data_IF_621402703955
#
_entry.id   IF_621402703955
#
_cell.length_a   1.000
_cell.length_b   1.000
_cell.length_c   1.000
_cell.angle_alpha   90.00
_cell.angle_beta   90.00
_cell.angle_gamma   90.00
#
_symmetry.space_group_name_H-M   'P 1'
#
loop_
_entity.id
_entity.type
_entity.pdbx_description
1 polymer ?
#
# COMPACT_ATOMS: atom_id res chain seq x y z
N UNK A 1 -9.64 5.87 -16.33
CA UNK A 1 -9.54 4.99 -15.83
C UNK A 1 -10.46 4.42 -15.52
N UNK A 2 -11.31 3.45 -15.40
CA UNK A 2 -12.72 3.55 -14.53
C UNK A 2 -12.50 2.66 -13.20
N UNK A 3 -13.02 3.59 -12.17
CA UNK A 3 -12.67 3.20 -10.66
C UNK A 3 -12.94 1.48 -10.63
N UNK A 4 -12.18 0.51 -10.46
CA UNK A 4 -12.70 -0.62 -10.61
C UNK A 4 -12.89 -1.06 -9.10
N UNK A 5 -14.41 -0.94 -8.37
CA UNK A 5 -14.28 -1.72 -7.18
C UNK A 5 -14.49 -3.49 -7.24
N UNK A 6 -13.27 -3.91 -6.68
CA UNK A 6 -13.32 -5.48 -6.22
C UNK A 6 -14.74 -5.86 -5.74
N UNK A 7 -15.04 -6.80 -6.35
CA UNK A 7 -16.10 -7.90 -5.31
C UNK A 7 -15.47 -8.12 -3.98
N UNK A 8 -16.58 -8.07 -2.67
CA UNK A 8 -15.78 -8.82 -1.83
C UNK A 8 -15.54 -10.33 -1.46
N UNK A 9 -14.33 -10.29 -1.33
CA UNK A 9 -14.00 -11.96 -1.45
C UNK A 9 -13.75 -12.50 -0.20
N UNK A 10 -14.49 -12.95 0.83
CA UNK A 10 -14.26 -13.35 2.76
C UNK A 10 -13.84 -14.71 2.55
N UNK A 11 -13.41 -15.28 4.00
CA UNK A 11 -13.28 -16.62 4.22
C UNK A 11 -14.36 -17.60 4.18
N UNK A 12 -15.70 -17.07 3.78
CA UNK A 12 -16.63 -17.81 3.28
C UNK A 12 -17.28 -18.12 1.66
N UNK A 13 -16.24 -17.50 0.87
CA UNK A 13 -16.40 -17.24 -0.28
C UNK A 13 -16.48 -18.26 -0.67
N UNK A 14 -16.76 -19.24 -1.60
CA UNK A 14 -16.82 -20.70 -2.10
C UNK A 14 -15.59 -21.13 -2.99
N UNK A 15 -14.71 -21.88 -2.94
CA UNK A 15 -13.99 -21.89 -3.50
C UNK A 15 -14.02 -23.23 -4.45
N UNK A 16 -14.58 -22.88 -5.69
CA UNK A 16 -14.56 -23.98 -6.78
C UNK A 16 -13.65 -24.68 -7.41
N UNK A 17 -13.79 -25.44 -8.06
CA UNK A 17 -13.01 -26.66 -8.62
C UNK A 17 -11.94 -25.81 -9.74
N UNK A 18 -10.79 -26.05 -9.85
CA UNK A 18 -9.74 -25.44 -10.55
C UNK A 18 -10.62 -25.50 -12.22
N UNK A 19 -10.39 -24.09 -12.37
CA UNK A 19 -11.01 -23.40 -14.01
C UNK A 19 -9.73 -23.16 -15.03
N UNK A 20 -9.85 -23.94 -16.08
CA UNK A 20 -9.25 -23.20 -17.84
C UNK A 20 -9.55 -22.11 -18.16
N UNK A 21 -8.90 -20.78 -18.31
CA UNK A 21 -9.28 -20.05 -18.45
C UNK A 21 -9.18 -19.60 -19.69
N UNK A 22 -8.57 -20.41 -20.70
CA UNK A 22 -8.52 -20.77 -22.28
C UNK A 22 -9.67 -20.99 -22.64
N UNK A 23 -9.92 -21.77 -22.20
CA UNK A 23 -11.11 -22.75 -22.46
C UNK A 23 -12.68 -22.44 -22.14
N UNK A 24 -12.39 -22.55 -21.24
CA UNK A 24 -13.66 -21.75 -20.29
C UNK A 24 -14.21 -20.26 -20.71
N UNK A 25 -15.06 -19.57 -20.92
CA UNK A 25 -16.04 -18.69 -20.67
C UNK A 25 -16.13 -17.51 -19.67
N UNK A 26 -14.58 -17.35 -18.70
CA UNK A 26 -14.83 -16.64 -17.39
C UNK A 26 -14.95 -15.06 -17.85
N UNK A 27 -15.47 -14.43 -17.09
CA UNK A 27 -15.48 -12.78 -17.59
C UNK A 27 -15.51 -12.02 -15.95
N UNK A 28 -14.53 -10.82 -16.49
CA UNK A 28 -14.65 -10.21 -15.50
C UNK A 28 -15.62 -9.09 -15.31
N UNK A 29 -15.84 -8.56 -14.34
CA UNK A 29 -17.16 -7.40 -14.12
C UNK A 29 -17.41 -6.09 -14.94
N UNK A 30 -16.47 -6.02 -15.95
CA UNK A 30 -16.93 -5.22 -17.31
C UNK A 30 -17.16 -5.87 -18.31
N UNK A 31 -17.34 -7.42 -18.20
CA UNK A 31 -18.20 -8.23 -19.36
C UNK A 31 -16.50 -8.12 -20.13
N UNK A 32 -15.45 -8.24 -20.04
CA UNK A 32 -14.37 -8.83 -20.69
C UNK A 32 -13.89 -9.75 -20.32
N UNK A 33 -13.78 -11.00 -21.51
CA UNK A 33 -13.08 -12.13 -21.15
C UNK A 33 -12.48 -12.41 -20.18
N UNK A 34 -12.22 -12.94 -19.19
CA UNK A 34 -10.81 -13.49 -18.60
C UNK A 34 -10.01 -15.07 -19.34
N UNK A 35 -9.05 -14.59 -20.01
CA UNK A 35 -7.93 -15.76 -20.42
C UNK A 35 -6.52 -15.36 -19.36
N UNK A 36 -5.86 -17.15 -19.53
CA UNK A 36 -4.37 -16.92 -18.87
C UNK A 36 -3.62 -15.80 -18.71
N UNK A 37 -3.48 -15.55 -19.68
CA UNK A 37 -2.40 -13.91 -20.28
C UNK A 37 -3.03 -13.23 -19.49
N UNK A 38 -4.54 -12.07 -19.76
CA UNK A 38 -5.31 -11.49 -19.42
C UNK A 38 -4.91 -11.60 -17.31
N UNK A 39 -5.50 -13.04 -17.17
CA UNK A 39 -5.01 -13.06 -15.53
C UNK A 39 -3.52 -12.73 -14.89
N UNK A 40 -2.66 -13.56 -15.71
CA UNK A 40 -1.08 -12.94 -15.80
C UNK A 40 -1.03 -11.54 -15.28
N UNK A 41 -1.23 -10.73 -16.62
CA UNK A 41 -1.41 -9.38 -16.34
C UNK A 41 -2.16 -8.34 -15.47
N UNK A 42 -2.90 -8.90 -15.06
CA UNK A 42 -3.20 -8.15 -13.60
C UNK A 42 -2.54 -8.69 -12.63
N UNK A 43 -2.26 -9.89 -12.26
CA UNK A 43 -1.24 -9.81 -11.58
C UNK A 43 0.01 -9.31 -11.41
N UNK A 44 0.57 -9.42 -12.84
CA UNK A 44 2.07 -8.24 -12.20
C UNK A 44 1.42 -7.10 -12.15
N UNK A 45 0.38 -6.60 -13.10
CA UNK A 45 -0.22 -4.92 -12.38
C UNK A 45 -0.17 -4.90 -10.77
N UNK A 46 -1.05 -5.83 -10.08
CA UNK A 46 -0.91 -5.94 -8.48
C UNK A 46 0.05 -5.74 -8.41
N UNK A 47 0.60 -6.21 -8.36
CA UNK A 47 2.58 -6.57 -7.80
C UNK A 47 3.56 -5.71 -7.99
N UNK A 48 3.24 -4.83 -9.31
CA UNK A 48 4.12 -3.11 -9.13
C UNK A 48 3.26 -2.23 -8.18
N UNK A 49 2.01 -2.63 -7.83
CA UNK A 49 1.43 -1.90 -6.85
C UNK A 49 1.44 -2.73 -5.41
N UNK A 50 1.88 -3.55 -5.37
CA UNK A 50 1.77 -5.03 -4.20
C UNK A 50 3.23 -3.95 -2.94
N UNK A 51 2.53 -3.53 -2.08
CA UNK A 51 3.53 -3.56 -1.14
C UNK A 51 2.92 -2.08 -0.04
N UNK A 52 3.67 -1.77 1.02
CA UNK A 52 3.40 -0.51 1.61
C UNK A 52 4.17 0.71 1.02
N UNK A 53 3.24 1.66 0.06
CA UNK A 53 3.83 2.45 -0.50
C UNK A 53 5.52 3.19 -0.10
N UNK A 54 6.10 3.61 -1.00
CA UNK A 54 7.31 4.42 -0.73
C UNK A 54 6.83 5.57 -0.06
N UNK A 55 7.74 6.49 0.82
CA UNK A 55 6.85 7.94 0.95
C UNK A 55 7.29 8.84 -0.37
N UNK A 56 8.00 8.18 -1.45
CA UNK A 56 8.14 8.61 -2.74
C UNK A 56 7.50 8.58 -3.65
N UNK A 57 6.11 7.59 -3.57
CA UNK A 57 5.29 7.16 -4.44
C UNK A 57 5.64 6.15 -5.36
N UNK A 58 7.35 5.93 -5.71
CA UNK A 58 7.80 4.89 -6.43
C UNK A 58 8.05 3.60 -5.90
N UNK A 59 8.54 2.61 -6.41
CA UNK A 59 8.38 1.23 -6.15
C UNK A 59 10.17 1.40 -5.10
N UNK A 60 10.55 2.15 -4.47
CA UNK A 60 11.78 2.06 -3.51
C UNK A 60 11.76 2.20 -2.12
N UNK A 61 12.88 1.50 -1.43
CA UNK A 61 12.59 1.33 -0.19
C UNK A 61 13.08 2.81 0.49
N UNK A 62 12.15 3.63 1.32
CA UNK A 62 12.21 4.77 1.54
C UNK A 62 13.75 4.68 2.85
N UNK A 63 14.55 5.43 2.69
CA UNK A 63 16.06 5.94 3.41
C UNK A 63 15.36 6.34 5.13
N UNK A 64 16.15 5.14 5.65
CA UNK A 64 15.97 5.09 7.33
C UNK A 64 17.37 5.75 8.05
N UNK A 65 16.67 7.02 8.61
CA UNK A 65 17.60 7.53 9.77
C UNK A 65 17.17 6.93 11.32
N UNK A 66 18.03 6.64 11.63
CA UNK A 66 17.93 6.16 13.54
C UNK A 66 18.19 7.50 14.32
N UNK A 67 17.75 8.00 14.91
CA UNK A 67 17.71 9.16 16.39
C UNK A 67 18.32 8.32 17.54
N UNK A 68 18.82 9.04 17.83
CA UNK A 68 19.67 8.71 19.59
C UNK A 68 18.93 9.96 20.21
N UNK A 69 18.07 10.16 21.05
CA UNK A 69 17.58 10.98 21.75
C UNK A 69 17.13 11.04 23.38
N UNK A 70 17.53 12.15 24.63
CA UNK A 70 16.67 11.55 25.59
C UNK A 70 15.74 11.07 25.78
N UNK A 71 15.60 10.35 27.17
CA UNK A 71 14.34 9.83 27.33
C UNK A 71 13.43 11.17 27.63
N UNK A 72 13.20 11.85 27.77
CA UNK A 72 12.55 13.09 27.93
C UNK A 72 12.02 13.79 26.76
N UNK A 73 13.26 14.21 25.46
CA UNK A 73 12.96 14.18 24.26
C UNK A 73 11.86 13.57 23.29
N UNK A 74 12.06 11.83 23.67
CA UNK A 74 11.11 10.80 23.57
C UNK A 74 9.39 10.91 23.85
N UNK A 75 9.52 10.77 25.09
CA UNK A 75 8.19 11.41 25.91
C UNK A 75 7.68 12.89 25.38
N UNK A 76 8.10 13.68 25.56
CA UNK A 76 7.75 15.02 24.95
C UNK A 76 7.38 14.67 23.18
N UNK A 77 7.95 14.11 22.45
CA UNK A 77 7.61 13.66 21.30
C UNK A 77 6.51 12.96 20.98
N UNK A 78 5.92 11.73 21.88
CA UNK A 78 5.03 11.39 21.90
C UNK A 78 3.78 11.40 22.34
N UNK A 79 3.99 12.29 23.15
CA UNK A 79 2.44 14.09 23.39
C UNK A 79 2.11 14.58 22.48
N UNK A 80 3.16 14.73 21.82
CA UNK A 80 3.01 15.73 20.69
C UNK A 80 1.82 15.41 19.61
N UNK A 81 3.25 13.66 19.07
CA UNK A 81 2.17 13.50 18.14
C UNK A 81 1.17 13.01 18.47
N UNK A 82 0.75 12.00 20.07
CA UNK A 82 -0.97 11.88 20.03
C UNK A 82 -1.80 13.13 20.14
N UNK A 83 -1.43 14.54 20.48
CA UNK A 83 -2.34 15.01 19.96
C UNK A 83 -2.65 15.77 18.49
N UNK A 84 -1.79 15.94 17.87
CA UNK A 84 -1.45 15.65 16.27
C UNK A 84 -2.46 14.15 15.64
N UNK A 85 -3.02 13.20 16.69
CA UNK A 85 -3.00 12.35 15.40
C UNK A 85 -2.01 11.59 14.53
N UNK A 86 -1.15 11.62 14.77
CA UNK A 86 -0.02 11.05 14.68
C UNK A 86 0.94 9.90 14.80
N UNK A 87 1.83 9.36 14.77
CA UNK A 87 2.72 8.32 15.07
C UNK A 87 4.22 9.62 15.47
N UNK A 88 5.28 9.13 16.28
CA UNK A 88 6.08 9.62 16.29
C UNK A 88 7.38 9.87 15.17
N UNK A 89 7.20 8.79 14.48
CA UNK A 89 7.77 8.82 13.17
C UNK A 89 7.68 9.96 11.87
N UNK A 90 6.26 9.88 12.22
CA UNK A 90 5.77 10.93 11.18
C UNK A 90 5.90 12.45 11.87
N UNK A 91 5.98 12.71 13.05
CA UNK A 91 6.08 14.17 13.44
C UNK A 91 7.59 13.72 13.36
N UNK A 92 8.90 13.62 13.87
CA UNK A 92 10.28 13.12 13.17
C UNK A 92 10.45 13.38 11.70
N UNK A 93 9.78 12.72 10.59
CA UNK A 93 9.81 13.14 9.64
C UNK A 93 9.38 14.83 9.17
N UNK A 94 8.11 15.14 9.51
CA UNK A 94 7.32 16.49 9.09
C UNK A 94 8.56 17.36 9.69
N UNK A 95 8.45 17.18 10.69
CA UNK A 95 9.85 18.29 11.59
C UNK A 95 11.29 18.10 10.57
N UNK A 96 11.98 17.30 10.29
CA UNK A 96 13.22 17.04 8.92
C UNK A 96 12.60 17.78 7.67
N UNK A 97 11.83 17.24 7.37
CA UNK A 97 11.70 17.79 6.11
C UNK A 97 11.53 19.54 6.09
N UNK A 98 10.46 19.87 6.90
CA UNK A 98 10.04 21.52 7.20
C UNK A 98 11.57 21.83 7.52
N UNK A 99 12.79 21.44 8.42
CA UNK A 99 14.04 22.34 8.49
C UNK A 99 14.73 22.04 7.60
N UNK A 100 14.91 21.18 6.51
CA UNK A 100 15.79 20.87 5.23
C UNK A 100 15.14 22.09 4.10
N UNK A 101 13.71 22.35 4.33
CA UNK A 101 13.21 22.73 3.29
C UNK A 101 13.54 24.82 3.29
N UNK A 102 13.57 24.71 4.60
CA UNK A 102 13.58 25.99 5.43
C UNK A 102 15.53 26.14 5.26
N UNK A 103 16.19 25.39 4.32
CA UNK A 103 17.73 25.82 4.51
C UNK A 103 18.40 26.03 2.87
#
# INVERSE_FOLDING_TARGET
>A
MTERTPPPVTTASPIGPDVDLDVEDIRLADGTRLTEQGASEIVEEVRRHGGRPSLTGEAAASPRIVFRVTPSVRDRAAEIAAQEGKTISQLAREALEARVAAS
#
